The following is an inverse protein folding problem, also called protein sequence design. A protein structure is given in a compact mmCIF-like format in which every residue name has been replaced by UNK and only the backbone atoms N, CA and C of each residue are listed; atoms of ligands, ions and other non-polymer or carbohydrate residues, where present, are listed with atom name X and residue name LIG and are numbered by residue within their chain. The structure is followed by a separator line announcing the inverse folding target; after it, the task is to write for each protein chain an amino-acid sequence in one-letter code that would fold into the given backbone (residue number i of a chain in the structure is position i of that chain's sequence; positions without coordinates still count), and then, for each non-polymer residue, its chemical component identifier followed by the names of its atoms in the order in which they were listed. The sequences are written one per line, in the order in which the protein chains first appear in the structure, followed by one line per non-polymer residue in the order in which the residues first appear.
data_IF_259536227517
#
_entry.id   IF_259536227517
#
_cell.length_a   1.000
_cell.length_b   1.000
_cell.length_c   1.000
_cell.angle_alpha   90.00
_cell.angle_beta   90.00
_cell.angle_gamma   90.00
#
_symmetry.space_group_name_H-M   'P 1'
#
loop_
_entity.id
_entity.type
_entity.pdbx_description
1 polymer ?
#
# COMPACT_ATOMS: atom_id res chain seq x y z
N UNK A 1 -8.39 -10.65 32.15
CA UNK A 1 -7.19 -9.95 31.03
C UNK A 1 -6.47 -11.03 30.63
N UNK A 2 -5.91 -10.93 29.20
CA UNK A 2 -5.75 -12.52 28.27
C UNK A 2 -3.67 -12.79 28.78
N UNK A 3 -2.96 -11.80 28.50
CA UNK A 3 -2.34 -11.83 29.61
C UNK A 3 -1.68 -12.56 31.16
N UNK A 4 -2.34 -12.62 31.57
CA UNK A 4 -2.95 -13.34 32.92
C UNK A 4 -2.93 -14.52 32.25
N UNK A 5 -3.77 -15.03 31.39
CA UNK A 5 -4.32 -16.64 31.55
C UNK A 5 -2.93 -17.05 30.30
N UNK A 6 -1.90 -16.11 29.97
CA UNK A 6 -1.03 -16.28 28.98
C UNK A 6 0.10 -16.89 29.85
N UNK A 7 0.47 -15.91 31.08
CA UNK A 7 1.27 -16.10 32.47
C UNK A 7 0.99 -17.54 32.76
N UNK A 8 0.05 -17.78 33.03
CA UNK A 8 -0.61 -19.01 33.58
C UNK A 8 0.25 -20.29 32.97
N UNK A 9 -0.08 -20.16 31.73
CA UNK A 9 -0.27 -21.39 30.61
C UNK A 9 1.07 -21.86 30.39
N UNK A 10 2.21 -20.54 30.33
CA UNK A 10 3.43 -20.80 29.79
C UNK A 10 4.15 -20.99 31.21
N UNK A 11 3.54 -20.85 32.01
CA UNK A 11 3.91 -21.33 33.60
C UNK A 11 3.94 -22.71 33.78
N UNK A 12 2.76 -23.46 33.48
CA UNK A 12 2.50 -24.45 33.82
C UNK A 12 2.69 -25.54 32.76
N UNK A 13 3.04 -25.27 31.47
CA UNK A 13 3.80 -25.39 30.42
C UNK A 13 5.09 -26.16 30.62
N UNK A 14 5.59 -25.45 31.56
CA UNK A 14 7.35 -25.65 32.54
C UNK A 14 7.21 -26.26 33.88
N UNK A 15 6.08 -26.77 34.01
CA UNK A 15 5.64 -27.61 35.37
C UNK A 15 5.91 -26.55 36.72
N UNK A 16 6.29 -25.31 36.35
CA UNK A 16 6.93 -24.44 37.33
C UNK A 16 5.33 -24.12 38.59
N UNK A 17 5.71 -23.77 40.16
CA UNK A 17 4.54 -23.33 40.73
C UNK A 17 4.61 -21.92 40.43
N UNK A 18 3.30 -21.22 41.27
CA UNK A 18 3.79 -19.78 41.35
C UNK A 18 4.85 -19.29 41.92
N UNK A 19 5.06 -20.12 43.46
CA UNK A 19 6.10 -19.41 44.00
C UNK A 19 7.58 -19.52 43.68
N UNK A 20 8.10 -20.48 42.40
CA UNK A 20 9.12 -21.00 41.64
C UNK A 20 9.02 -19.86 40.80
N UNK A 21 8.31 -19.45 39.85
CA UNK A 21 7.80 -18.36 39.06
C UNK A 21 8.27 -17.01 39.82
N UNK A 22 7.38 -16.66 40.67
CA UNK A 22 7.68 -15.50 41.72
C UNK A 22 9.44 -14.91 42.29
N UNK A 23 9.79 -16.30 42.40
CA UNK A 23 11.31 -16.40 42.93
C UNK A 23 12.20 -15.86 42.01
N UNK A 24 11.75 -16.51 40.82
CA UNK A 24 12.65 -16.13 39.29
C UNK A 24 12.29 -14.59 39.02
N UNK A 25 11.38 -14.14 39.08
CA UNK A 25 11.40 -12.81 38.29
C UNK A 25 11.17 -11.48 40.16
N UNK A 26 11.95 -11.91 41.38
CA UNK A 26 11.87 -11.30 42.38
C UNK A 26 10.77 -10.75 42.44
N UNK A 27 9.75 -11.55 42.56
CA UNK A 27 8.15 -10.97 43.19
C UNK A 27 7.22 -11.70 44.17
N UNK A 28 6.42 -11.31 44.51
CA UNK A 28 5.67 -12.29 45.93
C UNK A 28 5.17 -13.50 44.90
N UNK A 29 4.48 -14.55 45.27
CA UNK A 29 4.06 -15.60 44.81
C UNK A 29 2.06 -15.20 44.45
N UNK A 30 1.70 -14.13 45.99
CA UNK A 30 0.58 -13.40 45.78
C UNK A 30 0.30 -12.06 44.31
N UNK A 31 1.36 -11.59 43.78
CA UNK A 31 1.76 -10.94 42.77
C UNK A 31 1.56 -12.04 41.74
N UNK A 32 1.97 -13.04 41.40
CA UNK A 32 2.03 -13.66 40.19
C UNK A 32 0.61 -14.55 40.24
N UNK A 33 -0.41 -14.86 41.42
CA UNK A 33 -1.26 -15.21 41.55
C UNK A 33 -2.69 -14.10 41.22
N UNK A 34 -2.12 -12.85 41.57
CA UNK A 34 -2.99 -11.82 41.11
C UNK A 34 -3.17 -11.94 39.37
N UNK A 35 -1.99 -12.17 38.88
CA UNK A 35 -1.68 -11.31 37.42
C UNK A 35 -2.58 -13.00 36.62
N UNK A 36 -2.37 -14.09 37.23
CA UNK A 36 -2.95 -15.01 36.59
C UNK A 36 -4.57 -14.46 36.57
N UNK A 37 -5.13 -14.30 37.58
CA UNK A 37 -6.24 -13.98 38.23
C UNK A 37 -6.98 -12.72 37.40
N UNK A 38 -6.06 -12.40 36.55
CA UNK A 38 -6.57 -10.77 35.77
C UNK A 38 -6.92 -9.69 36.95
N UNK A 39 -6.45 -9.96 38.09
CA UNK A 39 -6.78 -8.64 39.11
C UNK A 39 -5.74 -7.40 39.01
N UNK A 40 -4.55 -7.78 38.24
CA UNK A 40 -3.48 -6.79 38.35
C UNK A 40 -2.77 -7.67 36.81
N UNK A 41 -2.18 -6.42 36.39
CA UNK A 41 -0.98 -6.53 34.87
C UNK A 41 0.56 -6.69 36.04
N UNK A 42 1.01 -7.56 35.59
CA UNK A 42 2.68 -7.00 35.46
C UNK A 42 3.08 -5.51 35.34
N UNK A 43 4.14 -5.29 35.51
CA UNK A 43 4.37 -3.51 35.80
C UNK A 43 5.29 -3.94 33.97
N UNK A 44 5.33 -3.20 33.43
CA UNK A 44 5.77 -2.85 32.18
C UNK A 44 7.46 -3.03 31.98
N UNK A 45 8.24 -2.91 33.10
CA UNK A 45 9.31 -3.30 33.32
C UNK A 45 9.53 -4.41 33.55
N UNK A 46 8.67 -5.18 34.06
CA UNK A 46 9.01 -6.91 34.35
C UNK A 46 8.47 -7.68 32.83
N UNK A 47 7.59 -7.16 32.03
CA UNK A 47 7.44 -7.65 30.67
C UNK A 47 8.76 -7.86 30.06
N UNK A 48 9.93 -7.72 29.65
CA UNK A 48 11.30 -7.62 29.27
C UNK A 48 11.17 -8.90 30.24
N UNK A 49 11.82 -9.34 31.27
CA UNK A 49 11.96 -10.16 31.94
C UNK A 49 11.37 -11.37 32.08
N UNK A 50 10.02 -11.48 32.08
CA UNK A 50 8.96 -12.21 31.74
C UNK A 50 9.20 -13.21 30.28
N UNK A 51 9.34 -12.23 29.12
CA UNK A 51 9.36 -13.03 28.23
C UNK A 51 10.55 -13.49 27.81
N UNK A 52 12.16 -12.74 27.87
CA UNK A 52 13.22 -13.55 28.38
C UNK A 52 13.03 -14.79 28.96
N UNK A 53 12.25 -15.10 30.64
CA UNK A 53 12.28 -15.88 31.19
C UNK A 53 11.67 -17.44 30.53
N UNK A 54 10.28 -16.93 29.99
CA UNK A 54 9.61 -17.71 28.75
C UNK A 54 10.18 -18.20 27.52
N UNK A 55 11.07 -17.45 27.44
CA UNK A 55 11.99 -17.52 25.64
C UNK A 55 10.34 -17.33 24.67
N UNK A 56 9.91 -16.42 24.83
CA UNK A 56 8.95 -15.78 24.10
C UNK A 56 8.99 -14.17 23.85
N UNK A 57 8.27 -13.81 22.31
CA UNK A 57 7.85 -12.39 22.85
C UNK A 57 6.85 -11.59 23.61
N UNK A 58 7.65 -10.45 24.06
CA UNK A 58 6.42 -9.71 24.70
C UNK A 58 5.11 -9.75 23.97
N UNK A 59 4.99 -9.57 22.85
CA UNK A 59 3.87 -9.88 22.00
C UNK A 59 2.74 -10.92 22.28
N UNK A 60 3.61 -12.09 22.78
CA UNK A 60 3.13 -13.25 23.10
C UNK A 60 2.51 -13.54 24.74
N UNK A 61 3.12 -12.82 25.02
CA UNK A 61 2.55 -12.18 26.66
C UNK A 61 1.20 -11.68 26.56
N UNK A 62 0.93 -10.58 25.87
CA UNK A 62 -0.62 -10.26 25.32
C UNK A 62 -1.31 -10.98 24.93
N UNK A 63 -0.83 -12.16 24.39
CA UNK A 63 -1.61 -13.25 24.13
C UNK A 63 -2.49 -12.64 22.24
N UNK A 64 -1.32 -12.06 21.77
CA UNK A 64 -2.06 -11.27 20.38
C UNK A 64 -2.42 -12.49 19.40
N UNK A 65 -3.31 -12.74 18.54
CA UNK A 65 -3.62 -13.04 18.12
C UNK A 65 -2.76 -13.22 16.62
N UNK A 66 -2.58 -14.12 15.86
CA UNK A 66 -1.25 -14.07 15.05
C UNK A 66 -1.87 -12.65 13.57
N UNK A 67 -3.53 -12.88 12.95
CA UNK A 67 -3.89 -11.49 12.62
C UNK A 67 -3.91 -10.15 13.45
N UNK A 68 -3.85 -9.90 14.74
CA UNK A 68 -3.27 -8.72 15.21
C UNK A 68 -1.75 -8.39 15.35
N UNK A 69 -1.49 -9.34 15.29
CA UNK A 69 0.71 -9.40 14.93
C UNK A 69 0.77 -8.93 13.72
N UNK A 70 0.12 -9.25 12.75
CA UNK A 70 0.38 -9.14 11.39
C UNK A 70 -0.04 -7.64 11.13
N UNK A 71 -1.33 -7.50 11.92
CA UNK A 71 -1.83 -5.83 11.38
C UNK A 71 -0.94 -5.08 12.17
N UNK A 72 -0.39 -5.28 13.42
CA UNK A 72 1.06 -4.09 13.68
C UNK A 72 1.96 -4.38 12.83
N UNK A 73 2.42 -5.44 12.41
CA UNK A 73 3.48 -5.51 11.46
C UNK A 73 3.09 -4.73 10.18
N UNK A 74 1.98 -4.58 9.59
CA UNK A 74 1.36 -3.96 8.42
C UNK A 74 1.56 -2.15 9.22
N UNK A 75 1.10 -2.02 10.39
CA UNK A 75 0.86 -0.69 10.58
C UNK A 75 2.66 -0.18 10.82
N UNK A 76 3.36 -1.08 11.03
CA UNK A 76 4.81 -0.79 11.23
C UNK A 76 5.03 -0.51 9.90
N UNK A 77 5.46 -1.25 8.77
CA UNK A 77 5.58 -0.95 7.35
C UNK A 77 4.97 0.13 7.17
N UNK A 78 3.72 0.67 6.82
CA UNK A 78 3.50 2.17 6.74
C UNK A 78 4.07 3.59 7.48
N UNK A 79 4.35 3.12 9.10
CA UNK A 79 4.51 4.28 10.05
C UNK A 79 6.41 4.52 9.66
N UNK A 80 7.41 3.63 8.62
CA UNK A 80 8.28 3.86 8.78
C UNK A 80 8.74 4.10 6.75
N UNK A 81 9.81 4.66 7.06
CA UNK A 81 10.93 4.77 5.99
C UNK A 81 11.60 3.46 5.62
N UNK A 82 12.89 3.69 5.45
CA UNK A 82 13.98 2.58 5.46
C UNK A 82 13.94 1.85 6.76
N UNK A 83 13.83 0.83 6.55
CA UNK A 83 14.07 -0.46 7.67
C UNK A 83 15.79 -0.57 7.84
N UNK A 84 16.40 -0.98 8.48
CA UNK A 84 17.63 -1.10 8.98
C UNK A 84 17.66 -2.97 8.46
N UNK A 85 18.93 -3.82 8.62
CA UNK A 85 18.72 -4.89 8.15
C UNK A 85 18.40 -6.05 9.47
N UNK A 86 18.37 -5.38 10.42
CA UNK A 86 18.21 -6.38 11.24
C UNK A 86 16.89 -6.44 11.45
N UNK A 87 15.80 -5.26 11.67
CA UNK A 87 14.45 -5.07 11.52
C UNK A 87 13.81 -5.82 10.68
N UNK A 88 14.48 -5.86 9.47
CA UNK A 88 13.89 -6.58 7.87
C UNK A 88 14.05 -7.86 8.13
N UNK A 89 15.05 -8.08 8.37
CA UNK A 89 15.27 -9.81 8.92
C UNK A 89 14.42 -9.72 10.04
N UNK A 90 14.08 -9.18 10.94
CA UNK A 90 13.06 -9.66 12.12
C UNK A 90 11.58 -9.76 11.42
N UNK A 91 11.45 -8.74 10.94
CA UNK A 91 10.00 -8.91 9.99
C UNK A 91 9.53 -10.19 9.06
N UNK A 92 10.71 -10.54 8.18
CA UNK A 92 11.09 -11.55 7.36
C UNK A 92 10.46 -13.00 8.15
N UNK A 93 11.08 -12.54 9.50
CA UNK A 93 11.38 -14.06 10.13
C UNK A 93 9.78 -14.35 10.74
N UNK A 94 9.49 -12.91 11.15
CA UNK A 94 8.13 -12.89 11.83
C UNK A 94 7.11 -13.13 10.81
N UNK A 95 6.76 -12.93 9.63
CA UNK A 95 5.93 -13.16 8.62
C UNK A 95 6.62 -14.39 7.88
N UNK A 96 7.38 -15.42 7.38
CA UNK A 96 8.26 -16.63 7.09
C UNK A 96 7.30 -17.50 7.61
N UNK A 97 7.39 -17.14 9.39
CA UNK A 97 6.62 -17.71 10.19
C UNK A 97 5.28 -18.39 10.47
N UNK A 98 4.20 -17.08 9.86
CA UNK A 98 2.80 -17.42 9.24
C UNK A 98 2.71 -17.35 8.45
N UNK A 99 3.18 -17.49 7.42
CA UNK A 99 3.69 -18.34 5.71
C UNK A 99 3.77 -20.23 5.97
N UNK A 100 3.87 -20.50 7.05
CA UNK A 100 4.07 -21.79 7.47
C UNK A 100 2.59 -22.35 7.27
N UNK A 101 1.55 -21.59 8.06
CA UNK A 101 0.25 -21.75 8.43
C UNK A 101 -0.84 -21.70 6.85
N UNK A 102 -1.52 -22.36 6.25
CA UNK A 102 -2.10 -22.42 5.16
C UNK A 102 -3.12 -21.52 5.41
N UNK A 103 -3.65 -20.99 6.51
CA UNK A 103 -4.67 -20.23 6.51
C UNK A 103 -4.23 -18.94 6.59
N UNK A 104 -2.80 -18.74 7.47
CA UNK A 104 -2.34 -17.10 7.36
C UNK A 104 -1.38 -16.95 6.13
N UNK A 105 -1.04 -17.94 5.52
CA UNK A 105 -0.09 -17.49 4.17
C UNK A 105 0.01 -16.77 3.25
N UNK A 106 -1.56 -16.86 2.98
CA UNK A 106 -1.84 -15.10 2.01
C UNK A 106 -1.45 -14.73 2.28
N UNK A 107 -2.41 -13.52 3.49
CA UNK A 107 -2.15 -12.58 4.06
C UNK A 107 -0.52 -12.31 4.51
N UNK A 108 0.26 -13.33 4.87
CA UNK A 108 1.88 -13.24 5.39
C UNK A 108 2.93 -13.02 3.90
N UNK A 109 2.43 -13.41 2.97
CA UNK A 109 2.93 -13.42 1.59
C UNK A 109 2.86 -11.81 1.18
N UNK A 110 1.11 -11.56 1.62
CA UNK A 110 0.90 -9.92 1.05
C UNK A 110 1.75 -8.92 2.10
N UNK A 111 2.14 -9.09 2.93
CA UNK A 111 2.62 -8.25 4.24
C UNK A 111 4.56 -8.19 3.73
N UNK A 112 4.90 -9.45 3.14
CA UNK A 112 6.24 -9.57 2.80
C UNK A 112 6.24 -8.41 1.71
N UNK A 113 5.42 -8.80 0.54
CA UNK A 113 5.25 -8.21 -0.56
C UNK A 113 4.98 -6.53 -0.30
N UNK A 114 4.40 -6.00 0.26
CA UNK A 114 4.72 -4.62 1.00
C UNK A 114 5.67 -4.41 1.69
N UNK A 115 6.52 -5.23 2.44
CA UNK A 115 7.85 -4.85 2.94
C UNK A 115 9.10 -4.55 1.67
N UNK A 116 9.09 -5.70 0.81
CA UNK A 116 9.77 -5.00 0.08
C UNK A 116 9.60 -4.20 -0.86
N UNK A 117 8.42 -3.72 -1.38
CA UNK A 117 7.98 -2.80 -2.29
C UNK A 117 8.49 -1.53 -1.31
N UNK A 118 7.60 -1.08 0.06
CA UNK A 118 8.18 -0.30 0.72
C UNK A 118 10.05 0.22 0.61
N UNK A 119 10.73 -0.72 1.07
CA UNK A 119 12.23 -0.88 1.14
C UNK A 119 12.95 -0.50 -0.34
N UNK A 120 11.93 -1.09 -1.39
CA UNK A 120 12.61 -0.68 -2.70
C UNK A 120 12.43 0.60 -3.07
N UNK A 121 11.08 1.73 -2.51
CA UNK A 121 10.87 2.60 -2.76
C UNK A 121 11.26 3.77 -1.55
N UNK A 122 12.28 3.16 -0.99
CA UNK A 122 12.58 3.94 -0.12
C UNK A 122 14.63 4.10 -0.69
N UNK A 123 14.90 2.83 -1.40
CA UNK A 123 15.95 3.01 -2.10
C UNK A 123 16.25 3.79 -2.97
N UNK A 124 15.04 3.79 -3.94
CA UNK A 124 14.56 4.60 -4.97
C UNK A 124 14.61 6.18 -4.99
N UNK A 125 14.35 6.55 -3.53
CA UNK A 125 14.35 7.90 -3.32
C UNK A 125 15.91 8.35 -3.00
N UNK A 126 16.20 7.48 -2.24
CA UNK A 126 18.25 7.75 -1.92
C UNK A 126 18.61 8.26 -3.70
N UNK A 127 18.47 6.81 -4.49
CA UNK A 127 19.19 7.05 -5.49
C UNK A 127 18.47 8.22 -6.27
N UNK A 128 17.65 8.75 -6.51
CA UNK A 128 17.36 10.27 -6.84
C UNK A 128 18.17 11.41 -6.46
N UNK A 129 18.21 11.21 -4.97
CA UNK A 129 18.83 12.42 -3.88
C UNK A 129 20.40 12.07 -4.43
N UNK A 130 21.06 11.06 -4.62
CA UNK A 130 22.45 11.21 -5.17
C UNK A 130 22.77 11.07 -6.68
N UNK A 131 21.70 10.95 -7.55
CA UNK A 131 21.85 10.43 -8.74
C UNK A 131 21.71 12.52 -9.16
N UNK A 132 20.78 13.66 -8.62
CA UNK A 132 20.98 14.69 -8.36
C UNK A 132 22.12 15.17 -8.24
N UNK A 133 22.99 14.98 -6.99
CA UNK A 133 24.13 15.30 -6.61
C UNK A 133 25.39 14.88 -7.71
N UNK A 134 24.69 13.56 -8.32
CA UNK A 134 26.18 13.02 -9.26
C UNK A 134 25.94 13.77 -10.50
N UNK A 135 25.09 14.14 -11.35
CA UNK A 135 24.68 15.02 -12.17
C UNK A 135 25.10 16.57 -12.61
N UNK A 136 25.08 17.18 -11.27
CA UNK A 136 25.57 18.57 -10.84
C UNK A 136 27.23 18.30 -10.63
N UNK A 137 27.74 17.66 -10.10
CA UNK A 137 28.98 17.67 -9.71
C UNK A 137 29.64 16.78 -11.04
N UNK A 138 29.32 16.09 -11.75
CA UNK A 138 29.77 15.66 -13.14
C UNK A 138 29.57 16.26 -14.48
N UNK A 139 28.71 17.60 -14.25
CA UNK A 139 28.63 18.40 -15.36
C UNK A 139 28.21 17.98 -16.58
N UNK A 140 27.11 17.11 -16.24
CA UNK A 140 25.44 16.43 -16.54
C UNK A 140 26.42 15.19 -17.31
N UNK A 141 27.42 14.28 -16.75
CA UNK A 141 28.12 12.84 -17.35
C UNK A 141 26.52 11.95 -17.57
N UNK A 142 27.05 11.31 -18.78
CA UNK A 142 25.41 10.63 -19.24
C UNK A 142 25.18 9.21 -18.61
N UNK A 143 26.41 8.79 -17.95
CA UNK A 143 25.89 7.57 -17.00
C UNK A 143 25.07 8.30 -15.53
N UNK A 144 25.56 9.27 -15.50
CA UNK A 144 24.82 9.89 -13.96
C UNK A 144 23.29 10.33 -14.09
N UNK A 145 23.29 10.84 -15.46
CA UNK A 145 21.23 11.32 -16.08
C UNK A 145 20.94 10.14 -16.09
N UNK A 146 21.38 9.11 -17.07
CA UNK A 146 20.86 7.88 -16.96
C UNK A 146 20.45 7.11 -15.98
N UNK A 147 21.42 7.08 -14.64
CA UNK A 147 20.69 6.62 -13.52
C UNK A 147 19.48 7.21 -12.65
N UNK A 148 19.90 8.75 -13.02
CA UNK A 148 18.74 9.37 -12.32
C UNK A 148 17.59 9.21 -12.65
N UNK A 149 18.06 9.44 -14.17
CA UNK A 149 16.46 8.96 -15.01
C UNK A 149 16.14 7.67 -14.53
N UNK A 150 16.79 7.04 -14.40
CA UNK A 150 16.16 5.24 -13.85
C UNK A 150 15.42 5.28 -12.70
N UNK A 151 16.20 6.25 -11.99
CA UNK A 151 15.38 6.00 -10.03
C UNK A 151 14.46 6.78 -10.39
N UNK A 152 14.17 7.84 -10.99
CA UNK A 152 12.77 8.70 -11.42
C UNK A 152 11.55 8.18 -11.57
N UNK A 153 11.99 6.81 -12.61
CA UNK A 153 11.40 6.35 -13.56
C UNK A 153 10.79 7.27 -14.39
N UNK A 154 11.82 7.51 -14.86
CA UNK A 154 11.61 7.61 -16.33
C UNK A 154 11.46 6.65 -17.47
N UNK A 155 11.28 7.02 -18.74
CA UNK A 155 11.12 6.20 -20.04
C UNK A 155 12.30 5.42 -19.90
N UNK A 156 12.08 3.91 -20.28
CA UNK A 156 12.89 3.06 -20.64
C UNK A 156 12.43 2.65 -21.63
N UNK A 157 13.53 2.52 -22.80
CA UNK A 157 12.93 1.78 -24.10
C UNK A 157 12.53 0.84 -24.35
N UNK A 158 13.14 -0.60 -23.34
CA UNK A 158 13.37 -1.32 -23.27
C UNK A 158 12.16 -2.54 -21.77
N UNK A 159 12.00 -1.96 -20.87
CA UNK A 159 11.21 -2.08 -19.90
C UNK A 159 10.08 -2.83 -20.45
N UNK A 160 9.28 -3.04 -21.41
CA UNK A 160 7.88 -3.56 -21.97
C UNK A 160 8.76 -4.75 -22.29
N UNK A 161 9.87 -5.15 -22.78
CA UNK A 161 10.24 -6.33 -23.45
C UNK A 161 10.81 -6.95 -22.10
N UNK A 162 11.38 -6.71 -20.87
CA UNK A 162 12.04 -7.03 -19.81
C UNK A 162 10.52 -7.43 -18.60
N UNK A 163 9.99 -6.87 -18.24
CA UNK A 163 9.15 -6.86 -17.10
C UNK A 163 7.54 -7.13 -17.99
N UNK A 164 7.41 -6.46 -18.72
CA UNK A 164 5.29 -6.33 -19.01
C UNK A 164 5.04 -8.02 -19.64
N UNK A 165 5.99 -8.51 -20.40
CA UNK A 165 5.77 -9.96 -21.29
C UNK A 165 5.83 -10.87 -19.83
N UNK A 166 6.97 -11.07 -18.80
CA UNK A 166 6.65 -12.00 -17.79
C UNK A 166 5.77 -11.65 -17.28
N UNK A 167 5.18 -10.38 -17.19
CA UNK A 167 3.41 -9.99 -16.13
C UNK A 167 2.14 -10.35 -16.95
N UNK A 168 2.40 -10.12 -17.93
CA UNK A 168 1.52 -10.32 -18.83
C UNK A 168 1.27 -11.92 -18.97
N UNK A 169 1.82 -12.82 -19.36
CA UNK A 169 2.30 -13.68 -19.38
C UNK A 169 1.60 -15.14 -18.31
N UNK A 170 2.10 -14.27 -17.01
CA UNK A 170 1.79 -14.77 -15.76
C UNK A 170 0.38 -14.39 -15.46
N UNK A 171 -0.08 -13.25 -15.80
CA UNK A 171 -1.49 -12.91 -15.40
C UNK A 171 -2.65 -13.62 -16.35
N UNK A 172 -2.49 -13.79 -17.33
CA UNK A 172 -3.15 -14.62 -18.49
C UNK A 172 -3.28 -16.14 -17.90
N UNK A 173 -2.16 -16.69 -17.73
CA UNK A 173 -2.37 -18.03 -17.19
C UNK A 173 -3.03 -17.72 -15.73
N UNK A 174 -3.05 -17.25 -14.63
CA UNK A 174 -3.57 -17.05 -13.63
C UNK A 174 -5.25 -16.49 -13.86
N UNK A 175 -5.43 -15.66 -15.05
CA UNK A 175 -6.69 -15.65 -15.36
C UNK A 175 -7.77 -16.44 -15.65
N UNK A 176 -7.10 -17.41 -17.01
CA UNK A 176 -7.50 -18.74 -17.33
C UNK A 176 -7.88 -19.93 -16.33
N UNK A 177 -7.19 -19.99 -15.23
CA UNK A 177 -7.56 -20.82 -14.29
C UNK A 177 -8.23 -20.36 -13.40
N UNK A 178 -8.47 -18.78 -13.45
CA UNK A 178 -9.67 -18.00 -12.61
C UNK A 178 -10.42 -17.20 -13.45
N UNK A 179 -10.99 -17.29 -14.25
CA UNK A 179 -11.89 -16.86 -15.20
C UNK A 179 -12.60 -15.59 -14.61
N UNK A 180 -13.43 -15.74 -12.89
CA UNK A 180 -14.33 -15.01 -12.31
C UNK A 180 -13.50 -14.07 -11.19
N UNK A 181 -13.04 -14.02 -11.81
CA UNK A 181 -11.82 -12.60 -10.37
C UNK A 181 -11.51 -11.79 -11.59
N UNK A 182 -12.13 -10.37 -10.97
CA UNK A 182 -12.42 -9.11 -12.02
C UNK A 182 -11.24 -8.84 -12.28
N UNK A 183 -10.54 -8.35 -10.65
CA UNK A 183 -8.94 -7.45 -10.70
C UNK A 183 -7.92 -7.68 -11.52
N UNK A 184 -7.35 -9.46 -10.82
CA UNK A 184 -6.88 -9.81 -12.13
C UNK A 184 -6.66 -9.60 -13.56
N UNK A 185 -7.79 -9.87 -13.85
CA UNK A 185 -8.26 -9.16 -15.36
C UNK A 185 -8.24 -8.00 -16.02
N UNK A 186 -8.37 -7.08 -15.03
CA UNK A 186 -8.39 -5.88 -15.17
C UNK A 186 -7.03 -5.44 -15.41
N UNK A 187 -6.09 -6.36 -14.59
CA UNK A 187 -4.39 -5.68 -14.41
C UNK A 187 -4.09 -6.06 -16.02
N UNK A 188 -4.73 -7.41 -16.73
CA UNK A 188 -4.23 -8.02 -17.52
C UNK A 188 -4.44 -7.05 -18.38
N UNK A 189 -5.61 -6.14 -18.57
CA UNK A 189 -6.20 -5.40 -19.95
C UNK A 189 -5.13 -4.17 -20.01
N UNK A 190 -4.79 -3.77 -18.74
CA UNK A 190 -4.09 -2.50 -18.55
C UNK A 190 -2.59 -2.38 -19.15
N UNK A 191 -2.22 -3.83 -18.48
CA UNK A 191 -0.70 -4.12 -19.40
C UNK A 191 -0.90 -4.85 -20.59
N UNK A 192 -1.73 -5.43 -21.09
CA UNK A 192 -2.02 -5.19 -22.58
C UNK A 192 -1.79 -4.26 -23.58
N UNK A 193 -2.54 -3.09 -23.09
CA UNK A 193 -3.02 -1.94 -23.85
C UNK A 193 -1.95 -1.08 -23.59
N UNK A 194 -1.20 -1.27 -22.61
CA UNK A 194 0.20 -0.50 -22.50
C UNK A 194 1.47 -1.13 -23.68
N UNK A 195 1.53 -2.15 -23.44
CA UNK A 195 2.42 -3.24 -24.54
C UNK A 195 1.44 -3.18 -26.24
N UNK A 196 0.54 -2.44 -26.05
CA UNK A 196 -0.08 -2.31 -27.69
C UNK A 196 -1.08 -3.73 -28.40
N UNK A 197 -0.80 -4.54 -27.16
CA UNK A 197 -1.44 -5.99 -27.74
C UNK A 197 -2.85 -5.95 -28.08
N UNK A 198 -3.24 -4.80 -28.24
CA UNK A 198 -4.65 -4.65 -28.87
C UNK A 198 -5.88 -5.50 -29.35
N UNK A 199 -5.28 -6.55 -29.99
CA UNK A 199 -5.98 -7.75 -30.18
C UNK A 199 -6.18 -8.34 -29.42
N UNK A 200 -5.38 -8.96 -28.63
CA UNK A 200 -5.55 -9.94 -27.21
C UNK A 200 -6.89 -8.58 -26.27
N UNK A 201 -6.30 -7.66 -25.75
CA UNK A 201 -7.10 -7.02 -25.02
C UNK A 201 -8.45 -6.98 -25.21
N UNK A 202 -8.89 -6.86 -26.54
CA UNK A 202 -10.76 -6.74 -27.14
C UNK A 202 -11.37 -8.52 -27.00
N UNK A 203 -10.69 -9.54 -27.00
CA UNK A 203 -10.46 -10.63 -26.39
C UNK A 203 -10.61 -11.13 -24.99
N UNK A 204 -9.76 -9.89 -24.33
CA UNK A 204 -10.10 -10.47 -23.15
C UNK A 204 -10.99 -9.33 -22.52
N UNK A 205 -11.32 -8.15 -23.16
CA UNK A 205 -12.74 -7.24 -22.92
C UNK A 205 -13.85 -8.41 -22.78
N UNK A 206 -13.95 -8.94 -24.06
CA UNK A 206 -15.26 -9.76 -24.11
C UNK A 206 -15.66 -10.16 -22.35
N UNK A 207 -14.09 -10.80 -22.14
CA UNK A 207 -14.44 -11.55 -20.58
C UNK A 207 -15.16 -11.02 -19.49
N UNK A 208 -14.24 -9.98 -19.79
CA UNK A 208 -14.90 -8.61 -18.36
C UNK A 208 -16.33 -8.22 -18.78
N UNK A 209 -16.51 -8.22 -19.51
CA UNK A 209 -17.95 -7.58 -20.20
C UNK A 209 -18.95 -8.87 -19.71
N UNK A 210 -18.73 -10.57 -19.34
CA UNK A 210 -19.25 -10.72 -18.52
C UNK A 210 -19.66 -11.07 -17.52
N UNK A 211 -18.80 -10.53 -16.87
CA UNK A 211 -18.39 -10.18 -15.46
C UNK A 211 -18.61 -8.79 -14.56
N UNK A 212 -18.74 -7.51 -15.54
CA UNK A 212 -18.89 -6.69 -14.97
C UNK A 212 -19.89 -5.32 -15.66
N UNK A 213 -20.56 -5.35 -15.16
CA UNK A 213 -21.85 -4.02 -16.35
C UNK A 213 -21.31 -2.42 -15.80
N UNK A 214 -20.34 -2.22 -15.01
CA UNK A 214 -20.34 -0.73 -14.41
C UNK A 214 -19.22 -0.31 -15.51
N UNK A 215 -18.81 0.98 -15.44
CA UNK A 215 -18.05 1.84 -15.87
C UNK A 215 -17.34 0.97 -16.46
N UNK A 216 -16.33 0.20 -15.70
CA UNK A 216 -15.49 -0.43 -16.15
C UNK A 216 -14.88 -0.72 -17.94
N UNK A 217 -15.99 -1.35 -18.69
CA UNK A 217 -15.99 -1.73 -19.65
C UNK A 217 -16.00 -0.72 -20.95
N UNK A 218 -17.00 0.39 -20.51
CA UNK A 218 -16.61 1.48 -20.85
C UNK A 218 -15.55 2.08 -21.26
N UNK A 219 -14.72 2.30 -20.07
CA UNK A 219 -13.66 2.67 -20.12
C UNK A 219 -12.33 1.99 -20.59
N UNK A 220 -12.05 0.81 -20.83
CA UNK A 220 -11.63 0.14 -21.67
C UNK A 220 -11.65 -0.41 -22.83
N UNK A 221 -12.75 0.17 -23.20
CA UNK A 221 -13.23 0.25 -24.86
C UNK A 221 -12.83 1.68 -25.24
N UNK A 222 -12.77 2.80 -24.35
CA UNK A 222 -11.98 4.55 -24.37
C UNK A 222 -10.81 4.01 -24.50
N UNK A 223 -9.62 3.35 -23.81
CA UNK A 223 -8.27 3.34 -23.52
C UNK A 223 -7.86 2.25 -24.76
N UNK A 224 -8.59 1.32 -25.46
CA UNK A 224 -8.53 0.33 -26.19
C UNK A 224 -8.66 1.71 -27.83
N UNK A 225 -9.75 2.15 -27.71
CA UNK A 225 -9.77 3.09 -28.65
C UNK A 225 -8.92 4.50 -28.86
N UNK A 226 -8.66 4.85 -27.70
CA UNK A 226 -7.00 5.45 -27.36
C UNK A 226 -5.84 5.26 -28.11
N UNK A 227 -5.81 4.15 -27.94
CA UNK A 227 -4.43 3.63 -27.94
C UNK A 227 -4.48 2.98 -29.60
N UNK A 228 -5.34 2.98 -30.30
CA UNK A 228 -5.58 2.53 -31.94
C UNK A 228 -5.36 3.67 -32.28
N UNK A 229 -5.57 5.00 -32.13
CA UNK A 229 -5.83 6.39 -32.38
C UNK A 229 -6.65 6.55 -33.57
N UNK A 230 -7.75 6.10 -33.42
CA UNK A 230 -9.18 5.88 -34.59
C UNK A 230 -9.87 6.83 -33.75
N UNK A 231 -10.71 7.62 -34.74
CA UNK A 231 -11.70 8.71 -34.42
C UNK A 231 -12.74 8.46 -33.59
N UNK A 232 -12.85 6.91 -32.86
CA UNK A 232 -13.66 6.77 -31.93
C UNK A 232 -13.80 7.21 -30.29
N UNK A 233 -12.31 7.56 -30.34
CA UNK A 233 -12.07 7.73 -28.49
C UNK A 233 -13.05 8.77 -28.16
N UNK A 234 -13.04 10.22 -28.88
CA UNK A 234 -14.44 11.28 -28.42
C UNK A 234 -15.47 10.75 -28.07
N UNK A 235 -15.93 9.88 -28.98
CA UNK A 235 -17.41 9.05 -28.98
C UNK A 235 -17.28 8.40 -27.43
N UNK A 236 -16.25 7.18 -27.31
CA UNK A 236 -15.83 6.62 -26.08
C UNK A 236 -15.93 7.52 -25.04
N UNK A 237 -15.04 8.76 -24.89
CA UNK A 237 -15.60 9.33 -23.82
C UNK A 237 -16.55 10.27 -22.87
N UNK A 238 -17.73 10.55 -24.08
CA UNK A 238 -18.53 11.33 -24.16
C UNK A 238 -19.59 9.38 -23.67
N UNK A 239 -19.48 8.71 -24.03
CA UNK A 239 -20.23 7.29 -23.14
C UNK A 239 -20.12 7.21 -21.89
N UNK A 240 -18.89 7.54 -21.50
CA UNK A 240 -18.10 6.74 -20.10
C UNK A 240 -18.72 8.30 -19.40
N UNK A 241 -18.55 9.35 -19.76
CA UNK A 241 -19.02 10.68 -19.22
C UNK A 241 -20.53 10.99 -18.90
N UNK A 242 -21.14 9.79 -19.65
CA UNK A 242 -22.98 10.10 -20.41
C UNK A 242 -23.55 8.92 -19.20
N UNK A 243 -22.56 8.18 -18.08
CA UNK A 243 -22.85 7.31 -17.25
C UNK A 243 -23.59 8.25 -16.06
N UNK A 244 -24.15 7.78 -15.31
CA UNK A 244 -24.53 7.95 -13.90
C UNK A 244 -23.79 6.83 -12.95
N UNK A 245 -22.66 6.48 -12.74
CA UNK A 245 -22.06 5.11 -12.26
C UNK A 245 -22.80 5.81 -10.57
N UNK A 246 -22.53 5.13 -9.65
CA UNK A 246 -22.41 5.04 -8.34
C UNK A 246 -21.22 5.23 -7.48
N UNK A 247 -20.03 4.34 -8.27
CA UNK A 247 -19.27 3.88 -7.46
C UNK A 247 -18.52 5.44 -8.13
N UNK A 248 -17.17 5.58 -7.05
CA UNK A 248 -16.82 6.56 -7.20
C UNK A 248 -15.09 6.47 -7.79
N UNK A 249 -14.58 5.87 -8.22
CA UNK A 249 -13.86 5.16 -8.91
C UNK A 249 -14.05 5.73 -10.51
N UNK A 250 -15.44 5.81 -11.15
CA UNK A 250 -15.86 6.36 -11.83
C UNK A 250 -15.52 7.63 -12.34
N UNK A 251 -15.46 8.60 -11.34
CA UNK A 251 -15.19 9.94 -11.24
C UNK A 251 -13.43 9.87 -11.68
N UNK A 252 -13.02 9.29 -10.35
CA UNK A 252 -11.71 9.40 -10.46
C UNK A 252 -10.94 8.72 -11.98
N UNK A 253 -11.32 7.53 -12.54
CA UNK A 253 -11.01 7.59 -13.82
C UNK A 253 -10.94 8.96 -14.66
N UNK A 254 -12.25 9.40 -14.86
CA UNK A 254 -12.25 10.47 -15.41
C UNK A 254 -11.49 11.59 -15.55
N UNK A 255 -11.29 11.84 -14.02
CA UNK A 255 -10.40 12.87 -13.57
C UNK A 255 -8.64 12.21 -14.48
N UNK A 256 -8.46 10.97 -14.08
CA UNK A 256 -6.97 10.82 -14.29
C UNK A 256 -6.86 10.88 -16.26
N UNK A 257 -8.14 10.23 -16.87
CA UNK A 257 -8.09 10.76 -18.67
C UNK A 257 -8.15 12.43 -18.79
N UNK A 258 -8.53 13.04 -18.36
CA UNK A 258 -8.73 14.37 -18.32
C UNK A 258 -7.13 15.30 -17.54
N UNK A 259 -6.38 14.18 -16.74
CA UNK A 259 -5.25 14.72 -16.64
C UNK A 259 -4.31 14.42 -17.57
N UNK A 260 -4.20 13.15 -18.19
CA UNK A 260 -3.66 13.24 -19.40
C UNK A 260 -3.90 13.70 -20.92
N UNK A 261 -4.99 14.10 -20.52
CA UNK A 261 -5.54 15.31 -21.79
C UNK A 261 -4.70 16.54 -21.95
N UNK A 262 -4.19 16.89 -20.20
CA UNK A 262 -3.77 18.12 -19.45
C UNK A 262 -4.92 19.47 -19.55
N UNK A 263 -6.16 18.76 -19.90
CA UNK A 263 -7.72 19.27 -19.58
C UNK A 263 -8.07 19.83 -18.04
N UNK A 264 -6.75 20.14 -17.29
CA UNK A 264 -6.85 20.39 -15.82
C UNK A 264 -8.36 20.70 -15.18
N UNK A 265 -8.73 21.71 -15.36
CA UNK A 265 -10.03 21.91 -14.52
C UNK A 265 -11.15 21.20 -14.57
N UNK A 266 -11.05 20.42 -16.04
CA UNK A 266 -11.85 19.31 -16.12
C UNK A 266 -11.53 18.18 -14.74
N UNK A 267 -10.28 17.76 -14.79
CA UNK A 267 -9.63 16.64 -14.45
C UNK A 267 -9.89 16.97 -12.41
N UNK A 268 -9.68 18.53 -12.18
CA UNK A 268 -9.76 18.31 -10.82
C UNK A 268 -11.77 18.87 -10.27
N UNK A 269 -12.35 19.18 -11.38
CA UNK A 269 -13.92 19.32 -11.34
C UNK A 269 -14.49 17.37 -10.85
N UNK A 270 -13.64 16.45 -11.46
CA UNK A 270 -13.81 15.31 -11.68
C UNK A 270 -13.12 14.43 -10.50
N UNK A 271 -12.29 15.00 -10.30
CA UNK A 271 -11.32 14.47 -8.63
C UNK A 271 -12.42 14.39 -7.63
N UNK A 272 -13.14 16.02 -7.54
CA UNK A 272 -13.74 16.88 -6.69
C UNK A 272 -14.87 16.19 -6.51
N UNK A 273 -15.22 15.53 -7.66
CA UNK A 273 -16.38 15.17 -7.64
C UNK A 273 -16.64 13.41 -7.07
N UNK A 274 -15.39 12.54 -7.17
CA UNK A 274 -15.06 11.38 -7.19
C UNK A 274 -14.57 11.34 -5.81
N UNK A 275 -13.92 12.58 -4.54
CA UNK A 275 -14.06 12.54 -3.12
C UNK A 275 -15.43 12.70 -2.89
N UNK A 276 -16.38 13.18 -3.51
CA UNK A 276 -17.34 13.90 -2.75
C UNK A 276 -18.40 12.06 -2.61
N UNK A 277 -18.23 11.49 -3.71
CA UNK A 277 -18.95 10.12 -4.06
C UNK A 277 -18.24 9.68 -2.67
N UNK A 278 -17.43 9.48 -2.27
CA UNK A 278 -16.74 8.42 -1.78
C UNK A 278 -17.32 8.05 -0.39
N UNK A 279 -17.55 6.89 0.26
CA UNK A 279 -18.09 6.75 1.62
C UNK A 279 -16.77 6.70 2.80
N UNK A 280 -17.08 6.96 3.53
CA UNK A 280 -16.12 6.75 5.15
C UNK A 280 -15.50 5.36 5.43
N UNK A 281 -14.49 5.03 5.33
CA UNK A 281 -13.30 6.26 5.23
C UNK A 281 -12.61 6.44 4.14
N UNK A 282 -12.61 7.74 3.80
CA UNK A 282 -11.86 8.28 2.64
C UNK A 282 -10.73 8.30 1.82
N UNK A 283 -10.13 8.02 1.05
CA UNK A 283 -9.08 8.16 -0.08
C UNK A 283 -8.82 9.00 -0.29
N UNK A 284 -7.25 9.04 0.01
CA UNK A 284 -6.54 10.71 -0.82
C UNK A 284 -6.07 10.84 -1.51
N UNK A 285 -6.49 9.95 -2.45
CA UNK A 285 -6.04 9.82 -3.87
C UNK A 285 -6.46 10.97 -4.94
N UNK A 286 -7.95 11.56 -5.04
CA UNK A 286 -8.40 12.19 -5.44
C UNK A 286 -7.72 13.67 -5.00
N UNK A 287 -7.31 14.01 -3.59
CA UNK A 287 -7.08 15.37 -2.91
C UNK A 287 -5.39 15.67 -3.62
N UNK A 288 -4.72 13.90 -3.53
CA UNK A 288 -3.42 14.33 -3.88
C UNK A 288 -2.94 14.73 -5.58
N UNK A 289 -4.12 13.58 -6.38
CA UNK A 289 -4.29 14.71 -7.44
C UNK A 289 -4.85 16.13 -7.88
N UNK A 290 -5.14 16.32 -6.59
CA UNK A 290 -5.78 17.62 -7.06
C UNK A 290 -4.35 18.57 -6.43
N UNK A 291 -3.42 18.16 -5.56
CA UNK A 291 -2.54 18.93 -4.91
C UNK A 291 -1.53 18.92 -5.98
N UNK A 292 -1.31 17.74 -7.23
CA UNK A 292 -0.15 17.80 -7.94
C UNK A 292 -0.51 18.45 -8.97
N UNK A 293 -1.77 18.35 -9.27
CA UNK A 293 -2.14 19.54 -10.75
C UNK A 293 -2.28 21.05 -10.22
N UNK A 294 -2.20 21.07 -9.16
CA UNK A 294 -2.37 22.97 -8.81
C UNK A 294 -0.70 23.19 -8.70
N UNK A 295 0.01 22.03 -8.22
CA UNK A 295 1.59 22.39 -8.79
C UNK A 295 2.22 22.46 -10.13
N UNK A 296 1.76 21.69 -11.16
CA UNK A 296 1.90 21.18 -12.55
C UNK A 296 1.26 22.87 -12.98
N UNK A 297 0.26 23.56 -12.34
CA UNK A 297 0.20 24.95 -13.00
C UNK A 297 0.25 26.12 -12.04
N UNK A 298 1.01 25.76 -10.99
CA UNK A 298 1.48 26.93 -10.15
C UNK A 298 0.89 27.54 -9.22
N UNK A 299 -0.35 26.94 -9.06
CA UNK A 299 -1.49 27.34 -8.04
C UNK A 299 -0.92 26.93 -6.66
N UNK A 300 -0.06 27.73 -6.06
CA UNK A 300 0.48 27.14 -4.32
C UNK A 300 -0.63 27.09 -3.52
N UNK A 301 -1.90 28.27 -4.17
CA UNK A 301 -2.61 28.13 -2.67
C UNK A 301 -3.97 26.96 -2.75
N UNK A 302 -3.58 26.71 -3.94
CA UNK A 302 -4.77 25.83 -4.21
C UNK A 302 -4.21 23.93 -4.15
N UNK A 303 -2.65 24.24 -4.63
CA UNK A 303 -1.72 22.67 -4.09
C UNK A 303 -2.07 22.84 -2.35
N UNK A 304 -1.37 24.14 -1.44
CA UNK A 304 -1.66 23.56 -0.04
C UNK A 304 -3.17 23.52 0.42
N UNK A 305 -4.01 24.30 -0.12
CA UNK A 305 -5.60 23.44 0.34
C UNK A 305 -6.20 22.34 -0.24
N UNK A 306 -5.37 21.44 -0.55
CA UNK A 306 -5.73 19.99 -1.35
C UNK A 306 -4.77 18.74 -0.36
N UNK A 307 -3.21 19.84 -0.14
CA UNK A 307 -2.55 19.06 0.48
C UNK A 307 -3.18 18.82 2.74
N UNK A 308 -3.76 20.17 2.47
CA UNK A 308 -4.35 20.54 3.52
C UNK A 308 -6.06 19.44 3.85
N UNK A 309 -6.01 19.08 2.77
CA UNK A 309 -7.29 17.82 2.80
C UNK A 309 -6.87 16.70 2.80
N UNK A 310 -5.99 16.12 2.39
CA UNK A 310 -5.26 15.10 2.55
C UNK A 310 -4.79 14.99 3.83
N UNK A 311 -4.12 15.67 4.82
CA UNK A 311 -4.00 15.76 6.19
C UNK A 311 -5.10 15.23 7.27
N UNK A 312 -6.13 16.30 6.15
CA UNK A 312 -7.46 15.84 7.52
C UNK A 312 -8.03 14.64 7.31
N UNK A 313 -8.22 13.73 6.04
CA UNK A 313 -8.39 12.98 5.51
C UNK A 313 -7.64 11.88 6.91
N UNK A 314 -6.26 11.73 6.33
CA UNK A 314 -5.22 10.38 6.95
C UNK A 314 -6.22 10.97 8.69
N UNK A 315 -6.55 11.68 8.94
CA UNK A 315 -6.55 12.54 10.58
C UNK A 315 -7.92 11.46 10.95
N UNK A 316 -9.08 12.21 10.12
CA UNK A 316 -10.39 12.04 10.48
C UNK A 316 -10.59 10.68 10.15
N UNK A 317 -10.10 10.18 9.05
CA UNK A 317 -10.95 8.70 8.51
C UNK A 317 -9.73 7.51 8.73
N UNK A 318 -8.75 8.03 8.94
CA UNK A 318 -7.81 6.79 9.55
C UNK A 318 -7.35 6.78 10.16
N UNK A 319 -7.25 8.28 11.18
CA UNK A 319 -6.71 8.14 12.86
C UNK A 319 -4.92 8.07 12.55
N UNK A 320 -4.27 8.16 11.07
CA UNK A 320 -2.79 8.18 10.96
C UNK A 320 -2.64 10.44 11.48
N UNK A 321 -1.69 10.32 12.53
CA UNK A 321 -1.43 11.52 12.69
C UNK A 321 0.06 11.70 12.98
N UNK A 322 0.78 11.03 12.50
CA UNK A 322 2.24 10.80 12.64
C UNK A 322 2.57 9.63 11.32
N UNK A 323 3.78 9.79 11.29
CA UNK A 323 4.43 8.67 10.03
C UNK A 323 5.25 9.36 8.83
N UNK A 324 5.57 8.22 8.36
CA UNK A 324 6.25 9.17 6.85
C UNK A 324 5.64 9.65 5.88
N UNK A 325 4.50 8.95 5.52
CA UNK A 325 3.43 9.65 4.42
C UNK A 325 2.43 10.75 4.82
N UNK A 326 2.58 10.77 5.96
CA UNK A 326 2.00 12.34 6.70
C UNK A 326 3.18 13.39 6.68
N UNK A 327 5.00 12.74 6.76
CA UNK A 327 5.30 14.02 7.27
C UNK A 327 5.98 14.40 5.67
N UNK A 328 5.67 13.72 4.59
CA UNK A 328 6.21 14.04 3.20
C UNK A 328 4.77 15.18 2.95
N UNK A 329 3.74 14.77 3.19
CA UNK A 329 2.64 15.48 2.64
C UNK A 329 3.34 17.08 3.50
N UNK A 330 3.40 16.81 4.39
CA UNK A 330 4.09 18.03 5.21
C UNK A 330 5.18 18.85 5.03
N UNK A 331 6.28 18.17 4.39
CA UNK A 331 7.07 18.62 3.74
C UNK A 331 6.94 19.60 2.23
N UNK A 332 5.97 18.72 1.27
CA UNK A 332 5.50 19.16 0.29
C UNK A 332 4.44 20.98 0.71
N UNK A 333 4.43 20.92 1.32
CA UNK A 333 3.37 22.46 2.25
C UNK A 333 4.58 22.98 2.59
N UNK A 334 5.70 22.88 2.87
CA UNK A 334 6.62 23.73 3.63
C UNK A 334 7.53 24.56 2.11
N UNK A 335 7.35 23.70 1.52
CA UNK A 335 8.20 23.66 -0.11
C UNK A 335 7.53 24.64 -1.06
N UNK A 336 6.40 24.48 -0.71
CA UNK A 336 5.45 25.78 -1.86
C UNK A 336 4.86 27.21 -0.97
#
# INVERSE_FOLDING_TARGET
MEMGKEIRRLRQDRGLTQEALAAALNVTAQTVSKWECGTTVPDVQLLPEIAVYFGVSIDRLFAMTPQQQMERIENRIYARGLFDEAEERQLEQQLGAFAEDPALKGQAELLLTKLYNNQAEQYRLLAVEHGKTAVEETDGDPDAVSELCNAWGSYISDWNVRNHHALIAWLRDYCERNPRKRCPLMWLLDNLIDDRRLAEAKGWLVKLAALDDTFRVPMYRYLIAQAEGKGETEQRLRELEGMQDQEWCWALTLGDIYTQRQEYDKAIAWYRKGQDMQPAPKFIDSAMSVAHISEIRGDKAGAIAAYREVLRIQREDWGIVSGEERDQVERAIRQL
#
